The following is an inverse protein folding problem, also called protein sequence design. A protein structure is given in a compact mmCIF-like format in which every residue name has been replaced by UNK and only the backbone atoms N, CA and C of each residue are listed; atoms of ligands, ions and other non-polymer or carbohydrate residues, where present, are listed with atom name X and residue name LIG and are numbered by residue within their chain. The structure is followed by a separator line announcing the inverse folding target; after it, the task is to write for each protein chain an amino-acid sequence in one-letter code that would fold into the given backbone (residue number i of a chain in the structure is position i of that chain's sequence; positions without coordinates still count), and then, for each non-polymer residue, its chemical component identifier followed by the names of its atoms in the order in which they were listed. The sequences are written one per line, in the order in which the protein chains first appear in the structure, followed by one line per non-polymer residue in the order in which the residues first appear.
data_IF_804110132315
#
_entry.id   IF_804110132315
#
_cell.length_a   1.000
_cell.length_b   1.000
_cell.length_c   1.000
_cell.angle_alpha   90.00
_cell.angle_beta   90.00
_cell.angle_gamma   90.00
#
_symmetry.space_group_name_H-M   'P 1'
#
loop_
_entity.id
_entity.type
_entity.pdbx_description
1 polymer ?
#
# COMPACT_ATOMS: atom_id res chain seq x y z
N UNK A 1 -14.82 1.91 5.91
CA UNK A 1 -13.52 1.89 6.92
C UNK A 1 -12.48 2.34 6.40
N UNK A 2 -11.83 3.22 6.86
CA UNK A 2 -10.62 3.26 6.09
C UNK A 2 -9.18 2.54 6.64
N UNK A 3 -8.81 2.00 5.17
CA UNK A 3 -7.30 1.13 5.64
C UNK A 3 -6.22 1.92 5.16
N UNK A 4 -5.04 1.83 6.06
CA UNK A 4 -3.96 2.55 6.30
C UNK A 4 -2.72 1.29 6.01
N UNK A 5 -1.95 1.53 5.05
CA UNK A 5 -0.60 0.52 4.75
C UNK A 5 0.25 0.93 4.97
N UNK A 6 1.66 -0.05 5.12
CA UNK A 6 3.19 0.73 5.17
C UNK A 6 3.35 -0.43 5.32
N UNK A 7 4.57 -0.33 3.87
CA UNK A 7 5.61 -1.55 3.04
C UNK A 7 7.02 -0.88 3.56
N UNK A 8 7.54 -1.84 3.86
CA UNK A 8 9.19 -1.15 3.64
C UNK A 8 9.87 -1.83 2.96
N UNK A 9 11.04 -1.77 2.16
CA UNK A 9 11.30 -2.02 0.79
C UNK A 9 12.79 -2.23 1.36
N UNK A 10 13.49 -3.34 1.34
CA UNK A 10 14.73 -4.23 2.04
C UNK A 10 15.49 -4.49 0.71
N UNK A 11 16.76 -3.96 1.19
CA UNK A 11 18.03 -5.02 0.28
C UNK A 11 18.27 -6.38 0.74
N UNK A 12 19.07 -7.39 -0.33
CA UNK A 12 19.35 -8.49 0.39
C UNK A 12 20.16 -8.39 1.72
N UNK A 13 20.44 -7.46 2.58
CA UNK A 13 21.49 -7.53 3.22
C UNK A 13 20.66 -7.01 4.45
N UNK A 14 19.35 -6.67 4.46
CA UNK A 14 18.56 -6.72 5.46
C UNK A 14 18.21 -4.64 5.91
N UNK A 15 18.92 -3.88 5.44
CA UNK A 15 18.74 -2.89 5.22
C UNK A 15 17.58 -1.95 4.62
N UNK A 16 16.82 -1.14 5.79
CA UNK A 16 16.00 -0.76 4.78
C UNK A 16 16.26 0.51 3.98
N UNK A 17 15.35 0.54 2.46
CA UNK A 17 16.19 1.13 1.45
C UNK A 17 14.88 2.15 1.62
N UNK A 18 13.66 1.80 1.81
CA UNK A 18 12.48 2.97 1.32
C UNK A 18 11.34 2.45 2.15
N UNK A 19 10.59 3.31 2.31
CA UNK A 19 8.91 2.93 2.90
C UNK A 19 7.86 3.27 1.97
N UNK A 20 7.34 2.77 1.81
CA UNK A 20 5.40 3.17 0.80
C UNK A 20 4.76 2.95 1.94
N UNK A 21 3.47 4.58 2.10
CA UNK A 21 2.56 4.22 3.14
C UNK A 21 1.54 5.38 2.66
N UNK A 22 0.02 4.73 3.06
CA UNK A 22 -0.55 5.65 1.88
C UNK A 22 -2.22 4.46 2.97
N UNK A 23 -2.98 5.74 2.60
CA UNK A 23 -4.38 4.92 3.38
C UNK A 23 -5.40 5.54 1.97
N UNK A 24 -6.23 4.19 2.05
CA UNK A 24 -7.84 4.27 1.36
C UNK A 24 -9.06 4.36 1.75
N UNK A 25 -9.78 5.27 2.04
CA UNK A 25 -11.26 4.92 2.40
C UNK A 25 -11.83 3.87 1.34
N UNK A 26 -12.44 2.92 2.35
CA UNK A 26 -13.16 1.75 1.54
C UNK A 26 -14.89 2.21 1.88
N UNK A 27 -15.50 2.48 1.04
CA UNK A 27 -17.11 2.27 0.92
C UNK A 27 -17.18 0.74 2.42
N UNK A 28 -18.05 1.06 2.70
CA UNK A 28 -18.34 -0.31 3.46
C UNK A 28 -19.44 -1.36 2.51
N UNK A 29 -18.83 -2.43 2.56
CA UNK A 29 -19.63 -3.65 1.87
C UNK A 29 -20.52 -3.84 2.81
N UNK A 30 -22.27 -3.32 2.80
CA UNK A 30 -22.82 -3.85 4.02
C UNK A 30 -22.24 -3.03 5.46
N UNK A 31 -23.21 -4.17 6.21
CA UNK A 31 -23.17 -3.48 7.60
C UNK A 31 -22.18 -4.11 8.92
N UNK A 32 -21.36 -4.59 8.06
CA UNK A 32 -19.61 -4.85 9.08
C UNK A 32 -18.97 -4.17 9.11
N UNK A 33 -18.16 -3.76 10.28
CA UNK A 33 -17.11 -3.20 10.64
C UNK A 33 -15.75 -3.79 10.43
N UNK A 34 -14.79 -2.95 10.46
CA UNK A 34 -13.64 -3.64 10.30
C UNK A 34 -13.18 -3.63 8.90
N UNK A 35 -12.04 -5.47 9.00
CA UNK A 35 -11.48 -5.79 7.75
C UNK A 35 -12.88 -6.65 6.83
N UNK A 36 -13.62 -7.17 7.49
CA UNK A 36 -14.74 -7.50 6.56
C UNK A 36 -15.75 -6.99 5.48
N UNK A 37 -15.85 -4.90 5.91
CA UNK A 37 -16.52 -4.06 5.43
C UNK A 37 -15.34 -3.49 4.55
N UNK A 38 -13.91 -4.54 4.32
CA UNK A 38 -13.28 -3.22 3.17
C UNK A 38 -13.73 -4.12 1.83
N UNK A 39 -14.26 -3.02 0.69
CA UNK A 39 -14.54 -3.85 -0.24
C UNK A 39 -13.06 -4.19 -1.51
N UNK A 40 -13.25 -5.55 -2.19
CA UNK A 40 -12.36 -5.66 -3.01
C UNK A 40 -11.57 -5.00 -3.49
N UNK A 41 -12.28 -3.83 -4.22
CA UNK A 41 -11.99 -2.39 -5.14
C UNK A 41 -10.93 -2.07 -4.58
N UNK A 42 -10.95 -1.58 -3.15
CA UNK A 42 -10.47 -0.87 -1.96
C UNK A 42 -8.92 -1.86 -2.02
N UNK A 43 -8.78 -2.63 -1.72
CA UNK A 43 -7.45 -3.17 -1.95
C UNK A 43 -6.78 -3.74 -3.05
N UNK A 44 -7.66 -3.95 -4.21
CA UNK A 44 -7.16 -3.52 -5.31
C UNK A 44 -6.47 -2.30 -5.95
N UNK A 45 -7.32 -1.34 -5.61
CA UNK A 45 -6.14 0.46 -5.39
C UNK A 45 -5.14 0.28 -4.55
N UNK A 46 -5.35 0.15 -3.17
CA UNK A 46 -3.94 -0.06 -2.67
C UNK A 46 -2.69 -0.85 -3.68
N UNK A 47 -2.86 -2.00 -3.76
CA UNK A 47 -2.02 -2.77 -4.78
C UNK A 47 -1.25 -1.75 -5.87
N UNK A 48 -2.36 -0.94 -6.58
CA UNK A 48 -1.98 -0.41 -7.93
C UNK A 48 -1.16 0.98 -7.38
N UNK A 49 -1.80 1.37 -6.30
CA UNK A 49 -1.34 2.95 -5.52
C UNK A 49 0.49 2.22 -4.98
N UNK A 50 0.16 1.36 -4.38
CA UNK A 50 1.69 0.28 -4.14
C UNK A 50 3.40 0.24 -5.09
N UNK A 51 2.30 -0.16 -6.45
CA UNK A 51 3.01 -0.36 -7.39
C UNK A 51 3.82 1.10 -8.51
N UNK A 52 2.92 1.82 -8.13
CA UNK A 52 2.76 3.06 -8.58
C UNK A 52 3.92 4.13 -7.75
N UNK A 53 3.32 4.25 -6.62
CA UNK A 53 4.90 4.78 -5.49
C UNK A 53 6.33 3.83 -5.95
N UNK A 54 5.93 2.68 -5.86
CA UNK A 54 7.47 1.42 -5.85
C UNK A 54 8.17 2.03 -6.97
N UNK A 55 7.64 2.06 -8.44
CA UNK A 55 8.19 2.07 -10.11
C UNK A 55 8.62 3.80 -9.96
N UNK A 56 7.89 4.41 -9.44
CA UNK A 56 8.06 5.66 -9.10
C UNK A 56 9.43 6.31 -8.58
N UNK A 57 9.76 5.28 -7.22
CA UNK A 57 10.88 5.54 -6.25
C UNK A 57 12.17 4.75 -7.02
N UNK A 58 11.87 3.62 -7.69
CA UNK A 58 12.74 3.03 -8.70
C UNK A 58 13.44 4.02 -9.45
N UNK A 59 12.29 4.90 -10.55
CA UNK A 59 12.77 5.65 -11.54
C UNK A 59 13.46 6.95 -11.04
N UNK A 60 13.45 7.24 -9.65
CA UNK A 60 14.46 8.10 -9.02
C UNK A 60 15.67 7.96 -8.66
N UNK A 61 16.12 6.62 -8.92
CA UNK A 61 17.43 6.35 -8.27
C UNK A 61 17.30 5.55 -7.04
N UNK A 62 16.68 5.17 -6.32
CA UNK A 62 16.39 4.40 -5.26
C UNK A 62 17.05 3.24 -5.16
N UNK A 63 16.76 2.67 -5.90
CA UNK A 63 17.25 1.31 -6.37
C UNK A 63 19.25 1.04 -6.55
N UNK A 64 19.47 2.16 -6.84
CA UNK A 64 21.44 2.37 -6.32
C UNK A 64 21.83 3.31 -5.43
#
# INVERSE_FOLDING_TARGET
TTVIYVWDVYDPSGNRLHRINGQQKSPSVGSTEGWPAVAPATMQAIADQTIDQFTAWLGSGGAG
#
